data_IF_451565597254
#
_entry.id   IF_451565597254
#
_cell.length_a   1.000
_cell.length_b   1.000
_cell.length_c   1.000
_cell.angle_alpha   90.00
_cell.angle_beta   90.00
_cell.angle_gamma   90.00
#
_symmetry.space_group_name_H-M   'P 1'
#
loop_
_entity.id
_entity.type
_entity.pdbx_description
1 polymer ?
#
# COMPACT_ATOMS: atom_id res chain seq x y z
N UNK A 1 14.94 -21.40 -1.60
CA UNK A 1 14.35 -20.09 -1.48
C UNK A 1 15.53 -18.76 -1.43
N UNK A 2 15.47 -18.15 -2.33
CA UNK A 2 16.55 -16.77 -2.00
C UNK A 2 16.48 -15.77 -0.77
N UNK A 3 17.39 -15.22 -0.24
CA UNK A 3 17.85 -14.48 1.15
C UNK A 3 16.47 -13.39 0.80
N UNK A 4 16.38 -12.77 -0.08
CA UNK A 4 15.59 -11.50 -0.72
C UNK A 4 14.30 -12.03 -0.30
N UNK A 5 13.41 -13.36 -1.16
CA UNK A 5 12.05 -13.99 -0.89
C UNK A 5 11.71 -14.53 0.87
N UNK A 6 12.75 -14.65 1.60
CA UNK A 6 13.11 -14.89 3.13
C UNK A 6 12.43 -13.61 3.88
N UNK A 7 13.25 -12.64 3.39
CA UNK A 7 12.76 -11.18 3.84
C UNK A 7 11.77 -11.00 3.74
N UNK A 8 10.89 -11.04 2.35
CA UNK A 8 9.37 -10.47 1.90
C UNK A 8 8.60 -11.19 2.61
N UNK A 9 8.68 -12.38 2.98
CA UNK A 9 7.49 -13.18 3.55
C UNK A 9 7.66 -12.79 5.23
N UNK A 10 8.80 -13.02 5.66
CA UNK A 10 9.06 -12.72 7.14
C UNK A 10 8.57 -11.31 7.83
N UNK A 11 8.65 -10.09 6.40
CA UNK A 11 7.92 -8.93 7.08
C UNK A 11 6.15 -8.90 6.67
N UNK A 12 6.11 -9.85 5.71
CA UNK A 12 4.45 -9.88 5.28
C UNK A 12 3.70 -10.72 6.57
N UNK A 13 4.49 -11.57 7.23
CA UNK A 13 4.08 -12.68 8.22
C UNK A 13 3.83 -11.65 9.58
N UNK A 14 5.05 -10.98 9.58
CA UNK A 14 4.88 -9.75 10.73
C UNK A 14 3.93 -8.96 11.03
N UNK A 15 3.62 -8.49 9.56
CA UNK A 15 2.69 -7.18 9.61
C UNK A 15 1.18 -7.60 9.69
N UNK A 16 1.14 -8.58 9.49
CA UNK A 16 -0.04 -9.85 9.78
C UNK A 16 -0.15 -9.91 10.87
N UNK A 17 0.61 -10.54 12.22
CA UNK A 17 0.76 -10.76 13.50
C UNK A 17 1.09 -9.88 14.21
N UNK A 18 1.07 -8.37 13.86
CA UNK A 18 0.85 -7.34 14.29
C UNK A 18 -0.59 -7.06 14.31
N UNK A 19 -1.06 -7.16 13.29
CA UNK A 19 -2.50 -6.69 12.94
C UNK A 19 -3.23 -7.92 14.22
N UNK A 20 -2.93 -9.08 14.18
CA UNK A 20 -3.86 -10.26 14.50
C UNK A 20 -3.34 -10.59 16.25
N UNK A 21 -2.85 -9.97 16.87
CA UNK A 21 -2.31 -9.01 18.17
C UNK A 21 -3.60 -8.63 18.84
N UNK A 22 -4.64 -8.26 18.22
CA UNK A 22 -5.82 -7.67 18.45
C UNK A 22 -6.92 -8.56 18.95
N UNK A 23 -7.02 -9.78 17.67
CA UNK A 23 -8.21 -10.51 17.50
C UNK A 23 -7.87 -11.50 18.53
N UNK A 24 -8.41 -11.88 19.50
CA UNK A 24 -8.86 -12.38 20.29
C UNK A 24 -8.94 -14.42 19.98
N UNK A 25 -10.09 -14.29 18.73
CA UNK A 25 -9.97 -15.72 18.15
C UNK A 25 -10.00 -15.53 17.55
N UNK A 26 -9.25 -16.47 16.17
CA UNK A 26 -8.58 -17.04 15.04
C UNK A 26 -9.88 -18.12 14.56
N UNK A 27 -10.59 -17.35 14.52
CA UNK A 27 -11.97 -18.42 13.49
C UNK A 27 -12.25 -17.92 12.29
N UNK A 28 -13.10 -18.54 11.48
CA UNK A 28 -13.30 -18.55 10.58
C UNK A 28 -13.98 -17.10 10.35
N UNK A 29 -14.50 -16.48 10.87
CA UNK A 29 -14.81 -14.97 10.39
C UNK A 29 -13.45 -13.71 10.67
N UNK A 30 -12.69 -14.45 11.03
CA UNK A 30 -11.55 -12.89 11.36
C UNK A 30 -10.60 -14.22 9.84
N UNK A 31 -10.74 -15.05 9.46
CA UNK A 31 -10.31 -15.62 8.57
C UNK A 31 -11.12 -15.34 6.83
N UNK A 32 -11.84 -15.07 7.02
CA UNK A 32 -13.10 -13.86 5.87
C UNK A 32 -12.09 -12.57 5.87
N UNK A 33 -12.21 -11.96 7.00
CA UNK A 33 -11.90 -10.60 6.82
C UNK A 33 -10.33 -10.76 6.39
N UNK A 34 -8.92 -11.00 7.03
CA UNK A 34 -8.05 -11.37 6.61
C UNK A 34 -7.68 -11.95 5.10
N UNK A 35 -8.52 -12.69 4.98
CA UNK A 35 -8.18 -12.78 3.36
C UNK A 35 -9.14 -11.91 2.38
N UNK A 36 -10.27 -10.90 2.59
CA UNK A 36 -10.85 -10.38 2.02
C UNK A 36 -9.75 -8.76 1.74
N UNK A 37 -8.83 -8.34 3.01
CA UNK A 37 -8.41 -7.38 3.59
C UNK A 37 -6.85 -7.73 2.34
N UNK A 38 -6.26 -9.41 2.59
CA UNK A 38 -5.32 -8.99 1.69
C UNK A 38 -6.00 -9.38 -0.20
N UNK A 39 -7.14 -9.74 -0.12
CA UNK A 39 -7.32 -10.14 -1.95
C UNK A 39 -7.71 -8.30 -2.59
N UNK A 40 -8.27 -7.15 -1.51
CA UNK A 40 -8.96 -6.18 -1.87
C UNK A 40 -7.58 -4.90 -2.00
N UNK A 41 -6.68 -5.05 -0.49
CA UNK A 41 -6.07 -3.83 -0.31
C UNK A 41 -4.83 -4.00 -0.24
N UNK A 42 -3.99 -5.46 -0.12
CA UNK A 42 -2.75 -5.92 0.55
C UNK A 42 -2.50 -5.11 1.66
N UNK A 43 -1.45 -5.92 2.07
CA UNK A 43 -0.67 -5.33 3.82
C UNK A 43 0.73 -4.86 3.10
N UNK A 44 1.21 -5.32 2.14
CA UNK A 44 2.45 -4.40 1.62
C UNK A 44 1.93 -3.78 0.30
N UNK A 45 3.29 -3.10 -0.25
CA UNK A 45 2.94 -2.78 -1.55
C UNK A 45 3.41 -4.05 -2.65
N UNK A 46 2.57 -4.91 -2.55
CA UNK A 46 2.29 -5.72 -3.28
C UNK A 46 0.88 -6.54 -3.64
N UNK A 47 0.72 -7.62 -4.68
CA UNK A 47 -0.29 -7.45 -5.26
C UNK A 47 -1.01 -8.54 -4.65
N UNK A 48 -2.04 -9.26 -4.53
CA UNK A 48 -2.61 -10.19 -3.87
C UNK A 48 -2.17 -11.36 -4.28
N UNK A 49 -1.79 -11.53 -5.81
CA UNK A 49 -1.03 -13.01 -6.05
C UNK A 49 0.32 -12.96 -5.57
N UNK A 50 1.06 -11.99 -5.56
CA UNK A 50 2.92 -11.98 -4.23
C UNK A 50 2.39 -12.13 -3.02
N UNK A 51 1.42 -11.67 -2.02
CA UNK A 51 1.36 -12.18 -1.23
C UNK A 51 1.30 -13.04 -0.41
N UNK A 52 -0.38 -13.64 -1.33
CA UNK A 52 -0.46 -15.07 -1.49
C UNK A 52 0.75 -16.34 -1.49
N UNK A 53 1.74 -15.70 -3.00
CA UNK A 53 2.76 -17.10 -2.65
C UNK A 53 3.63 -16.35 -1.85
N UNK A 54 3.97 -15.38 -0.98
CA UNK A 54 4.71 -15.53 -0.16
C UNK A 54 4.29 -16.11 1.40
N UNK A 55 3.06 -15.98 1.29
CA UNK A 55 1.91 -16.42 3.03
C UNK A 55 2.49 -18.10 2.54
N UNK A 56 2.15 -18.83 1.34
CA UNK A 56 2.28 -20.01 0.73
C UNK A 56 3.81 -20.66 1.50
N UNK A 57 4.78 -19.50 0.69
CA UNK A 57 6.54 -19.83 0.95
C UNK A 57 6.40 -20.29 2.90
N UNK A 58 5.96 -19.21 3.76
CA UNK A 58 6.15 -19.45 5.12
C UNK A 58 5.77 -20.51 5.28
N UNK A 59 4.25 -20.59 4.90
CA UNK A 59 3.59 -22.10 5.90
C UNK A 59 4.34 -22.91 5.71
N UNK A 60 4.96 -22.95 4.13
CA UNK A 60 6.08 -24.57 3.69
C UNK A 60 7.64 -24.41 4.37
N UNK A 61 7.71 -22.94 5.29
CA UNK A 61 9.23 -22.89 5.85
C UNK A 61 8.80 -23.26 7.00
N UNK A 62 10.09 -24.34 7.58
CA UNK A 62 10.09 -24.75 8.58
C UNK A 62 10.41 -24.09 9.72
N UNK A 63 10.47 -22.08 9.70
CA UNK A 63 10.74 -21.06 10.87
C UNK A 63 9.60 -20.91 11.36
N UNK A 64 10.18 -20.22 12.61
CA UNK A 64 9.05 -20.08 13.52
C UNK A 64 7.97 -18.84 12.95
N UNK A 65 7.12 -19.16 12.94
CA UNK A 65 5.96 -17.41 12.32
C UNK A 65 6.20 -16.97 13.57
N UNK A 66 6.03 -17.12 14.92
CA UNK A 66 5.50 -15.94 15.70
C UNK A 66 6.87 -15.07 16.59
N UNK A 67 7.45 -15.58 16.16
CA UNK A 67 9.02 -15.28 16.79
C UNK A 67 8.93 -13.95 17.52
N UNK A 68 8.34 -12.64 16.61
CA UNK A 68 8.38 -11.20 16.90
C UNK A 68 7.37 -10.90 17.62
N UNK A 69 6.14 -11.58 17.02
CA UNK A 69 4.97 -11.50 17.92
C UNK A 69 3.67 -12.67 17.75
N UNK A 70 3.36 -12.82 18.74
CA UNK A 70 1.96 -13.55 18.94
C UNK A 70 1.78 -13.88 19.90
N UNK A 71 -0.14 -13.57 20.81
CA UNK A 71 -0.40 -13.78 21.67
C UNK A 71 -1.35 -15.61 21.39
N UNK A 72 -0.74 -16.03 20.68
CA UNK A 72 -0.92 -17.07 20.01
C UNK A 72 -0.50 -18.14 19.82
N UNK A 73 -0.15 -19.80 19.70
CA UNK A 73 0.46 -20.46 19.69
C UNK A 73 0.92 -20.50 18.13
N UNK A 74 2.36 -20.97 18.01
CA UNK A 74 2.64 -21.19 16.49
C UNK A 74 2.03 -21.94 15.82
N UNK A 75 1.21 -23.72 16.24
CA UNK A 75 0.30 -24.20 15.57
C UNK A 75 -0.74 -23.15 14.91
N UNK A 76 -1.88 -22.40 16.19
CA UNK A 76 -2.83 -21.84 16.07
C UNK A 76 -2.51 -20.54 14.79
N UNK A 77 -1.27 -20.11 14.93
CA UNK A 77 -0.88 -19.27 13.42
C UNK A 77 -0.83 -19.99 12.15
N UNK A 78 -0.50 -21.06 11.95
CA UNK A 78 -0.11 -21.62 11.02
C UNK A 78 -0.99 -22.55 10.43
N UNK A 79 -1.95 -22.92 11.43
CA UNK A 79 -3.65 -22.85 11.03
C UNK A 79 -4.69 -22.10 10.46
N UNK A 80 -4.28 -21.14 10.71
CA UNK A 80 -5.20 -19.59 10.78
C UNK A 80 -4.29 -19.05 9.18
N UNK A 81 -3.45 -19.20 9.09
CA UNK A 81 -2.76 -18.58 7.78
C UNK A 81 -3.23 -19.42 6.85
N UNK A 82 -3.19 -20.67 6.81
CA UNK A 82 -3.46 -21.95 6.40
C UNK A 82 -4.96 -21.65 5.16
N UNK A 83 -5.73 -21.68 6.83
CA UNK A 83 -7.33 -21.23 6.25
C UNK A 83 -7.39 -19.77 5.08
N UNK A 84 -6.83 -19.02 5.37
CA UNK A 84 -6.48 -17.35 4.76
C UNK A 84 -6.12 -17.44 3.71
N UNK A 85 -5.02 -18.58 2.99
CA UNK A 85 -4.44 -18.85 2.19
C UNK A 85 -5.55 -19.72 1.29
N UNK A 86 -6.16 -20.73 2.01
CA UNK A 86 -7.52 -21.28 0.76
C UNK A 86 -8.32 -20.46 0.67
N UNK A 87 -8.81 -19.57 1.67
CA UNK A 87 -10.13 -18.72 1.36
C UNK A 87 -9.20 -17.49 0.07
N UNK A 88 -8.30 -17.05 -0.16
CA UNK A 88 -7.88 -16.20 -0.91
C UNK A 88 -7.65 -17.24 -1.84
N UNK A 89 -7.37 -18.51 -2.60
CA UNK A 89 -7.49 -19.22 -3.55
C UNK A 89 -8.70 -19.35 -3.93
N UNK A 90 -9.64 -19.55 -3.02
CA UNK A 90 -11.27 -19.41 -3.27
C UNK A 90 -12.04 -18.27 -3.39
N UNK A 91 -10.87 -17.26 -3.84
CA UNK A 91 -11.50 -16.18 -4.07
C UNK A 91 -11.38 -15.37 -5.57
N UNK A 92 -10.41 -16.18 -6.43
CA UNK A 92 -10.15 -16.13 -7.68
C UNK A 92 -10.99 -16.06 -8.89
N UNK A 93 -10.73 -14.96 -9.95
CA UNK A 93 -10.07 -14.18 -10.16
C UNK A 93 -9.99 -13.18 -8.64
N UNK A 94 -8.38 -12.90 -8.45
CA UNK A 94 -8.85 -11.52 -7.78
C UNK A 94 -8.92 -10.03 -8.43
N UNK A 95 -9.42 -9.12 -7.79
CA UNK A 95 -9.09 -7.94 -8.74
C UNK A 95 -7.77 -7.18 -8.89
N UNK A 96 -7.31 -6.67 -9.89
CA UNK A 96 -6.46 -5.69 -9.76
C UNK A 96 -6.52 -4.72 -8.58
N UNK A 97 -5.35 -4.30 -7.85
CA UNK A 97 -5.72 -3.31 -6.63
C UNK A 97 -5.59 -1.89 -7.64
N UNK A 98 -6.55 -1.05 -6.44
CA UNK A 98 -6.93 0.35 -7.69
C UNK A 98 -5.34 1.20 -7.95
N UNK A 99 -4.29 0.97 -6.87
CA UNK A 99 -3.29 2.00 -7.44
C UNK A 99 -2.38 0.74 -6.55
N UNK A 100 -0.82 1.05 -6.72
CA UNK A 100 0.16 0.27 -6.40
C UNK A 100 1.07 1.28 -5.75
N UNK A 101 1.93 1.34 -4.24
CA UNK A 101 2.82 2.19 -4.52
C UNK A 101 3.99 1.86 -5.63
N UNK A 102 4.77 2.93 -6.00
CA UNK A 102 5.87 2.90 -6.62
C UNK A 102 7.48 2.90 -5.43
N UNK A 103 8.18 2.15 -5.73
CA UNK A 103 9.66 2.53 -4.95
C UNK A 103 10.27 3.36 -5.09
N UNK A 104 10.68 4.10 -3.80
CA UNK A 104 11.29 5.31 -3.53
C UNK A 104 12.43 5.83 -4.57
N UNK A 105 13.25 4.88 -5.34
CA UNK A 105 14.13 5.06 -6.47
C UNK A 105 13.56 5.17 -7.63
N UNK A 106 12.52 5.66 -7.91
CA UNK A 106 11.98 5.70 -8.72
C UNK A 106 11.45 7.58 -8.74
N UNK A 107 11.75 8.70 -7.51
CA UNK A 107 11.21 9.22 -7.64
C UNK A 107 12.16 10.48 -8.62
N UNK A 108 13.34 10.14 -9.06
CA UNK A 108 13.82 10.70 -10.08
C UNK A 108 13.43 10.80 -11.19
N UNK A 109 12.65 9.84 -11.57
CA UNK A 109 11.15 10.31 -12.70
C UNK A 109 10.54 11.37 -12.67
N UNK A 110 10.81 11.73 -11.76
CA UNK A 110 9.47 13.02 -11.31
C UNK A 110 9.79 13.73 -11.58
N UNK A 111 11.02 14.18 -11.57
CA UNK A 111 12.00 15.46 -11.73
C UNK A 111 11.08 16.62 -12.02
N UNK A 112 10.96 16.20 -13.61
CA UNK A 112 9.70 17.40 -14.18
C UNK A 112 8.93 17.56 -13.83
N UNK A 113 7.61 16.56 -13.10
CA UNK A 113 6.22 16.71 -12.66
C UNK A 113 6.02 17.86 -12.18
N UNK A 114 4.34 17.86 -12.97
CA UNK A 114 3.72 18.96 -12.59
C UNK A 114 2.53 18.85 -11.59
N UNK A 115 1.73 20.15 -11.07
CA UNK A 115 1.53 19.96 -10.15
C UNK A 115 -0.42 19.49 -10.95
N UNK A 116 -0.88 19.19 -10.81
CA UNK A 116 -2.59 18.58 -11.23
C UNK A 116 -3.46 18.59 -10.53
N UNK A 117 -3.17 18.15 -8.95
CA UNK A 117 -3.92 18.84 -8.30
C UNK A 117 -3.49 19.45 -6.46
N UNK A 118 -4.26 19.65 -5.86
CA UNK A 118 -3.96 19.82 -4.48
C UNK A 118 -4.98 19.37 -3.56
N UNK A 119 -4.32 18.60 -2.52
CA UNK A 119 -5.04 17.82 -1.66
C UNK A 119 -5.29 18.58 -0.08
N UNK A 120 -6.07 19.31 0.37
CA UNK A 120 -5.90 20.79 1.45
C UNK A 120 -5.99 19.89 2.47
N UNK A 121 -4.86 18.99 2.56
CA UNK A 121 -4.69 18.62 4.37
C UNK A 121 -3.18 17.93 4.54
N UNK A 122 -3.08 17.58 5.55
CA UNK A 122 -1.20 17.09 5.44
C UNK A 122 -1.12 15.63 4.97
N UNK A 123 0.03 15.52 4.73
CA UNK A 123 0.51 14.24 4.23
C UNK A 123 0.09 12.83 5.09
N UNK A 124 0.46 13.43 6.35
CA UNK A 124 0.04 11.70 7.10
C UNK A 124 -1.61 11.49 7.42
N UNK A 125 -2.01 12.08 7.24
CA UNK A 125 -3.42 11.91 6.52
C UNK A 125 -3.98 11.17 5.59
N UNK A 126 -3.15 12.00 3.84
CA UNK A 126 -3.46 11.25 3.07
C UNK A 126 -2.80 9.62 3.12
N UNK A 127 -1.16 9.72 3.94
CA UNK A 127 -0.49 8.21 4.12
C UNK A 127 -1.90 7.44 4.60
N UNK A 128 -3.02 7.82 6.18
CA UNK A 128 -3.92 7.04 6.41
C UNK A 128 -4.61 6.93 5.69
N UNK A 129 -5.47 7.20 4.97
CA UNK A 129 -6.55 7.23 3.91
C UNK A 129 -6.26 6.04 2.57
N UNK A 130 -5.00 6.29 2.08
CA UNK A 130 -4.72 5.54 1.05
C UNK A 130 -3.70 4.49 1.77
N UNK A 131 -3.47 4.07 3.16
CA UNK A 131 -2.45 3.03 3.99
C UNK A 131 -1.34 3.18 3.68
N UNK A 132 -0.72 3.90 2.51
CA UNK A 132 0.69 3.59 2.05
C UNK A 132 1.70 4.79 2.10
N UNK A 133 2.69 4.74 2.82
CA UNK A 133 3.39 5.26 3.10
C UNK A 133 4.43 6.43 2.04
N UNK A 134 4.41 7.47 3.11
CA UNK A 134 4.85 8.56 2.43
C UNK A 134 6.66 8.25 2.33
N UNK A 135 7.29 8.57 2.28
CA UNK A 135 8.82 8.75 2.22
C UNK A 135 9.57 9.96 2.08
N UNK A 136 10.49 10.21 3.25
CA UNK A 136 11.06 11.55 3.14
C UNK A 136 12.27 11.36 2.39
N UNK A 137 12.75 12.46 1.59
CA UNK A 137 14.02 12.46 0.49
C UNK A 137 14.80 12.98 1.63
N UNK A 138 15.88 12.00 0.82
CA UNK A 138 16.91 12.27 1.39
C UNK A 138 17.58 13.82 1.35
N UNK A 139 18.51 14.37 1.91
CA UNK A 139 18.82 15.88 2.23
C UNK A 139 18.19 16.64 2.19
N UNK A 140 16.33 16.50 2.25
CA UNK A 140 15.81 17.64 1.98
C UNK A 140 15.45 17.97 3.57
N UNK A 141 15.98 19.65 3.86
CA UNK A 141 15.80 20.54 5.17
C UNK A 141 14.01 20.50 4.85
N UNK A 142 13.54 20.83 4.18
CA UNK A 142 12.28 21.05 4.11
C UNK A 142 11.31 19.97 4.58
N UNK A 143 11.44 18.28 4.78
CA UNK A 143 11.04 17.81 5.60
C UNK A 143 10.13 17.10 4.48
N UNK A 144 10.36 17.52 2.99
CA UNK A 144 9.46 16.91 1.97
C UNK A 144 9.18 15.80 1.90
N UNK A 145 7.74 14.72 1.87
CA UNK A 145 7.68 13.62 2.37
C UNK A 145 6.72 13.47 0.79
N UNK A 146 6.91 11.93 0.21
CA UNK A 146 6.85 10.92 -0.94
C UNK A 146 6.27 10.16 -1.02
N UNK A 147 5.06 9.86 -2.24
CA UNK A 147 4.61 8.75 -2.56
C UNK A 147 3.99 9.03 -4.11
N UNK A 148 4.68 7.66 -4.46
CA UNK A 148 4.54 7.50 -5.96
C UNK A 148 3.54 6.13 -5.96
N UNK A 149 2.37 6.32 -7.11
CA UNK A 149 1.32 5.72 -7.45
C UNK A 149 1.56 5.26 -8.78
N UNK A 150 1.47 3.88 -8.91
CA UNK A 150 1.26 3.35 -10.60
C UNK A 150 -0.86 3.05 -10.27
N UNK A 151 -1.66 3.66 -10.61
CA UNK A 151 -2.70 3.87 -10.40
C UNK A 151 -3.27 2.59 -11.65
N UNK A 152 -4.70 1.64 -11.48
CA UNK A 152 -4.68 0.76 -12.14
C UNK A 152 -5.49 0.93 -13.85
N UNK A 153 -5.48 2.16 -14.51
CA UNK A 153 -5.74 2.01 -15.58
C UNK A 153 -3.91 2.64 -16.12
N UNK A 154 -3.10 2.50 -14.96
CA UNK A 154 -1.75 2.78 -15.98
C UNK A 154 -0.86 3.91 -15.77
N UNK A 155 -1.80 5.12 -15.76
CA UNK A 155 -1.23 6.17 -15.04
C UNK A 155 -0.41 6.47 -13.45
N UNK A 156 1.06 7.26 -13.34
CA UNK A 156 1.93 7.28 -12.71
C UNK A 156 1.82 8.64 -11.81
N UNK A 157 0.88 8.92 -10.58
CA UNK A 157 0.94 10.24 -9.99
C UNK A 157 2.26 10.18 -9.05
N UNK A 158 3.00 10.97 -8.41
CA UNK A 158 3.54 11.37 -7.25
C UNK A 158 2.71 12.40 -6.20
N UNK A 159 2.50 11.73 -4.87
CA UNK A 159 1.87 12.55 -3.86
C UNK A 159 3.03 13.18 -3.26
N UNK A 160 2.99 15.25 -3.08
CA UNK A 160 4.15 15.30 -2.11
C UNK A 160 3.75 16.65 -1.42
N UNK A 161 4.04 16.39 0.16
CA UNK A 161 3.59 17.25 0.89
C UNK A 161 4.78 17.23 1.91
N UNK A 162 4.93 18.60 2.11
CA UNK A 162 4.66 20.10 2.26
C UNK A 162 4.85 20.29 0.74
N UNK A 163 4.69 20.75 -0.55
CA UNK A 163 4.62 21.22 -1.28
C UNK A 163 5.12 23.08 -1.27
N UNK A 164 3.89 23.34 -1.05
CA UNK A 164 3.67 24.90 -0.72
C UNK A 164 4.76 25.30 0.04
N UNK A 165 5.43 26.72 0.62
CA UNK A 165 6.40 26.95 1.24
C UNK A 165 5.68 27.68 2.29
N UNK A 166 4.08 27.96 2.51
CA UNK A 166 3.50 28.75 3.65
C UNK A 166 2.05 27.06 3.88
N UNK A 167 2.11 26.19 3.66
CA UNK A 167 1.38 24.73 3.38
C UNK A 167 1.48 23.47 3.77
N UNK A 168 0.63 22.89 4.96
CA UNK A 168 1.16 21.36 4.76
C UNK A 168 0.36 20.36 3.94
N UNK A 169 -0.17 21.17 2.41
CA UNK A 169 -1.10 20.82 1.41
C UNK A 169 -0.15 19.62 0.79
N UNK A 170 -0.95 18.65 0.50
CA UNK A 170 -0.10 17.87 -0.98
C UNK A 170 -0.52 17.97 -2.38
N UNK A 171 0.34 18.36 -2.90
CA UNK A 171 0.50 18.38 -4.61
C UNK A 171 0.12 16.96 -4.89
N UNK A 172 -0.83 16.91 -6.00
CA UNK A 172 -1.13 15.60 -7.25
C UNK A 172 -0.05 16.05 -7.88
N UNK A 173 1.31 15.63 -8.86
CA UNK A 173 2.07 15.37 -9.45
C UNK A 173 1.56 14.66 -10.87
N UNK A 174 2.14 14.80 -12.06
CA UNK A 174 1.95 14.10 -13.06
C UNK A 174 3.33 14.55 -14.21
N UNK A 175 3.75 13.10 -14.40
CA UNK A 175 4.84 13.30 -15.39
C UNK A 175 4.74 14.21 -17.00
N UNK A 176 2.97 13.43 -17.21
CA UNK A 176 2.43 14.01 -18.66
C UNK A 176 1.26 14.85 -18.27
N UNK A 177 1.70 16.16 -18.76
CA UNK A 177 1.14 17.45 -18.27
C UNK A 177 -0.23 17.43 -19.76
N UNK A 178 -0.16 17.01 -20.40
CA UNK A 178 -1.17 16.83 -21.95
C UNK A 178 -2.39 15.75 -21.10
N UNK A 179 -2.32 14.92 -20.95
CA UNK A 179 -3.36 13.95 -19.69
C UNK A 179 -3.35 14.80 -18.54
N UNK A 180 -3.30 15.59 -18.43
CA UNK A 180 -2.94 16.32 -16.50
C UNK A 180 -4.75 15.75 -16.06
N UNK A 181 -5.44 16.52 -17.05
CA UNK A 181 -7.12 16.10 -16.31
C UNK A 181 -7.89 14.60 -16.28
N UNK A 182 -6.97 13.50 -17.19
CA UNK A 182 -7.68 12.59 -17.44
C UNK A 182 -6.89 11.72 -16.20
N UNK A 183 -5.31 11.93 -15.89
CA UNK A 183 -4.91 11.42 -15.08
C UNK A 183 -5.54 12.24 -13.11
N UNK A 184 -5.89 13.05 -13.27
CA UNK A 184 -6.37 13.59 -12.43
C UNK A 184 -7.30 12.92 -11.78
N UNK A 185 -8.33 12.54 -12.68
CA UNK A 185 -10.03 11.61 -12.98
C UNK A 185 -9.55 10.06 -12.59
N UNK A 186 -8.49 9.84 -12.85
CA UNK A 186 -7.59 8.92 -12.67
C UNK A 186 -8.06 8.42 -11.29
N UNK A 187 -6.94 9.33 -10.69
CA UNK A 187 -6.63 9.32 -9.43
C UNK A 187 -8.07 9.81 -8.89
N UNK A 188 -8.50 10.12 -8.67
CA UNK A 188 -9.57 10.68 -7.77
C UNK A 188 -10.29 9.09 -8.02
N UNK A 189 -11.30 8.25 -8.84
CA UNK A 189 -11.28 7.36 -8.78
C UNK A 189 -11.26 5.96 -8.38
N UNK A 190 -9.76 6.22 -8.58
CA UNK A 190 -8.89 4.79 -7.67
C UNK A 190 -8.47 5.29 -6.41
N UNK A 191 -8.33 6.14 -5.66
CA UNK A 191 -8.15 6.79 -4.48
C UNK A 191 -9.46 7.00 -3.60
N UNK A 192 -10.98 7.23 -4.40
CA UNK A 192 -11.58 7.08 -3.86
C UNK A 192 -11.65 9.10 -3.03
N UNK A 193 -10.97 10.27 -3.60
CA UNK A 193 -10.96 11.31 -3.00
C UNK A 193 -12.03 11.87 -4.07
N UNK A 194 -12.59 13.37 -3.63
CA UNK A 194 -13.46 13.50 -4.26
C UNK A 194 -13.09 15.42 -5.32
N UNK A 195 -13.75 15.59 -5.90
CA UNK A 195 -13.66 17.07 -6.67
C UNK A 195 -13.43 17.91 -5.70
N UNK A 196 -14.15 18.04 -4.98
CA UNK A 196 -14.39 19.01 -3.40
C UNK A 196 -13.17 18.63 -2.88
N UNK A 197 -12.17 17.54 -2.38
CA UNK A 197 -11.19 17.46 -1.49
C UNK A 197 -10.06 17.73 -1.97
N UNK A 198 -10.05 17.79 -3.80
CA UNK A 198 -8.55 17.66 -4.14
C UNK A 198 -8.99 18.73 -5.68
N UNK A 199 -8.36 20.25 -5.19
CA UNK A 199 -8.58 21.34 -6.05
C UNK A 199 -7.48 21.11 -7.70
N UNK A 200 -8.37 21.43 -8.61
CA UNK A 200 -7.30 20.96 -9.63
C UNK A 200 -6.28 22.63 -9.67
N UNK A 201 -4.64 22.74 -9.96
CA UNK A 201 -4.07 23.09 -10.19
C UNK A 201 -3.85 23.76 -11.64
N UNK A 202 -4.22 25.36 -11.65
CA UNK A 202 -3.48 25.49 -13.27
C UNK A 202 -2.32 25.21 -13.67
N UNK A 203 -2.15 24.72 -14.67
CA UNK A 203 -1.25 24.68 -15.14
C UNK A 203 -0.17 25.78 -15.94
#
# INVERSE_FOLDING_TARGET
MTETSMAEWWDLVNALLYNMQFVRVLDDKAVEEYAQHLVVRTELDLTPAQEHALLVNALRSDERLTERFSKHSEEAVRDFLGRVVARMEAMRPWPTPPYQALPPERWADFADARPIGRIGTWYVDVQTRLRKVFWGLPDDERGTSVLMLRLCSGEEVALVGPWWPDSDDVAVLTRDADRAAETLAAFLDATGFTADEVAPVAA
#
